data_IF_611083566078
#
_entry.id   IF_611083566078
#
_cell.length_a   1.000
_cell.length_b   1.000
_cell.length_c   1.000
_cell.angle_alpha   90.00
_cell.angle_beta   90.00
_cell.angle_gamma   90.00
#
_symmetry.space_group_name_H-M   'P 1'
#
loop_
_entity.id
_entity.type
_entity.pdbx_description
1 polymer ?
#
# COMPACT_ATOMS: atom_id res chain seq x y z
N UNK A 1 -5.04 39.34 6.76
CA UNK A 1 -3.53 39.51 6.33
C UNK A 1 -3.14 37.79 6.95
N UNK A 2 -3.38 36.61 6.57
CA UNK A 2 -2.98 36.23 5.48
C UNK A 2 -1.35 36.28 4.92
N UNK A 3 -0.82 34.92 5.01
CA UNK A 3 -0.02 34.55 4.68
C UNK A 3 0.44 33.20 5.16
N UNK A 4 0.28 31.87 5.27
CA UNK A 4 0.10 30.79 4.14
C UNK A 4 1.86 30.46 3.74
N UNK A 5 1.96 28.86 4.23
CA UNK A 5 2.56 28.36 3.86
C UNK A 5 3.13 27.08 4.59
N UNK A 6 2.41 25.81 4.54
CA UNK A 6 2.02 24.86 3.50
C UNK A 6 3.70 22.98 4.39
N UNK A 7 3.03 22.43 5.42
CA UNK A 7 3.54 20.94 5.56
C UNK A 7 2.96 20.29 5.91
N UNK A 8 1.38 19.68 5.62
CA UNK A 8 0.25 19.21 6.14
C UNK A 8 0.41 18.06 5.14
N UNK A 9 0.33 16.84 5.88
CA UNK A 9 -0.40 15.35 5.14
C UNK A 9 -1.21 15.63 3.74
N UNK A 10 -0.08 14.86 2.64
CA UNK A 10 -0.77 14.15 2.04
C UNK A 10 -0.59 12.78 1.68
N UNK A 11 -1.50 11.89 2.19
CA UNK A 11 -1.95 10.74 1.50
C UNK A 11 -3.39 10.36 2.81
N UNK A 12 -4.21 10.43 1.77
CA UNK A 12 -5.60 10.10 2.01
C UNK A 12 -6.26 10.51 0.78
N UNK A 13 -7.09 9.89 0.27
CA UNK A 13 -7.85 10.51 -0.89
C UNK A 13 -7.11 10.46 -2.47
N UNK A 14 -7.16 9.48 -3.45
CA UNK A 14 -7.29 9.64 -4.51
C UNK A 14 -7.66 8.78 -5.06
N UNK A 15 -8.97 8.10 -4.79
CA UNK A 15 -10.26 7.35 -5.77
C UNK A 15 -11.25 7.94 -6.04
N UNK A 16 -11.96 9.34 -6.50
CA UNK A 16 -12.86 9.76 -6.31
C UNK A 16 -12.77 11.44 -7.77
N UNK A 17 -12.29 10.95 -8.91
CA UNK A 17 -12.45 12.29 -9.53
C UNK A 17 -12.95 12.23 -11.29
N UNK A 18 -13.54 10.92 -11.69
CA UNK A 18 -14.02 10.92 -12.98
C UNK A 18 -15.55 10.98 -13.27
N UNK A 19 -16.28 11.40 -12.17
CA UNK A 19 -17.46 11.79 -12.51
C UNK A 19 -17.55 13.72 -12.54
N UNK A 20 -17.58 14.70 -13.52
CA UNK A 20 -17.83 15.23 -14.30
C UNK A 20 -17.28 16.06 -15.74
N UNK A 21 -17.46 16.02 -16.89
CA UNK A 21 -17.85 17.24 -17.78
C UNK A 21 -17.89 16.53 -18.83
N UNK A 22 -18.88 16.04 -19.39
CA UNK A 22 -19.26 16.32 -21.00
C UNK A 22 -20.67 16.46 -21.04
N UNK A 23 -21.55 17.83 -21.25
CA UNK A 23 -22.82 17.88 -20.97
C UNK A 23 -22.88 19.09 -22.40
N UNK A 24 -22.98 18.53 -23.89
CA UNK A 24 -23.96 19.08 -25.26
C UNK A 24 -22.06 19.60 -25.88
N UNK A 25 -21.78 19.28 -27.30
CA UNK A 25 -21.98 20.50 -28.45
C UNK A 25 -22.24 19.33 -29.81
N UNK A 26 -23.42 19.09 -30.12
CA UNK A 26 -23.88 18.65 -31.61
C UNK A 26 -23.28 19.79 -32.68
N UNK A 27 -22.51 19.20 -33.37
CA UNK A 27 -22.24 20.13 -34.76
C UNK A 27 -22.58 18.99 -35.59
N UNK A 28 -23.48 18.80 -36.52
CA UNK A 28 -23.65 17.98 -37.64
C UNK A 28 -22.93 18.26 -38.81
N UNK A 29 -21.84 17.51 -39.12
CA UNK A 29 -21.49 17.58 -40.39
C UNK A 29 -20.97 16.74 -41.03
N UNK A 30 -21.40 16.49 -42.14
CA UNK A 30 -21.82 14.61 -42.56
C UNK A 30 -19.97 14.30 -43.15
N UNK A 31 -18.76 14.93 -43.18
CA UNK A 31 -17.53 14.66 -43.26
C UNK A 31 -16.57 13.91 -42.72
N UNK A 32 -17.18 14.15 -41.55
CA UNK A 32 -16.27 13.21 -40.07
C UNK A 32 -15.78 11.99 -40.36
N UNK A 33 -16.59 11.30 -41.47
CA UNK A 33 -16.81 9.51 -41.49
C UNK A 33 -15.64 9.01 -42.53
N UNK A 34 -14.44 9.91 -42.57
CA UNK A 34 -13.33 8.90 -43.00
C UNK A 34 -11.85 9.28 -41.65
N UNK A 35 -12.09 8.53 -40.65
CA UNK A 35 -11.38 8.38 -39.90
C UNK A 35 -10.91 7.00 -39.59
N UNK A 36 -9.52 7.28 -40.64
CA UNK A 36 -8.76 5.44 -40.68
C UNK A 36 -8.93 5.07 -38.84
N UNK A 37 -10.08 3.77 -38.55
CA UNK A 37 -10.02 3.54 -36.97
C UNK A 37 -8.68 2.71 -37.17
N UNK A 38 -7.36 3.39 -36.61
CA UNK A 38 -6.44 2.30 -36.23
C UNK A 38 -7.40 1.50 -34.89
N UNK A 39 -6.86 0.16 -35.04
CA UNK A 39 -7.49 -0.11 -33.74
C UNK A 39 -6.94 0.46 -32.89
N UNK A 40 -7.21 1.26 -31.45
CA UNK A 40 -7.09 1.57 -30.19
C UNK A 40 -6.37 0.31 -29.85
N UNK A 41 -4.97 -0.48 -29.80
CA UNK A 41 -4.65 -1.21 -28.66
C UNK A 41 -4.49 -1.04 -27.61
N UNK A 42 -5.81 -1.94 -27.32
CA UNK A 42 -5.55 -1.72 -25.25
C UNK A 42 -4.26 -2.63 -25.17
N UNK A 43 -3.51 -1.26 -24.28
CA UNK A 43 -2.48 -2.15 -24.27
C UNK A 43 -2.94 -2.45 -23.07
N UNK A 44 -2.70 -4.03 -22.57
CA UNK A 44 -2.68 -4.84 -21.91
C UNK A 44 -1.48 -4.07 -20.79
N UNK A 45 -1.66 -3.86 -19.78
CA UNK A 45 -0.90 -3.39 -18.48
C UNK A 45 -0.33 -4.89 -18.39
N UNK A 46 0.82 -5.53 -18.81
CA UNK A 46 1.08 -6.69 -18.04
C UNK A 46 1.39 -6.62 -16.41
N UNK A 47 0.72 -6.95 -15.98
CA UNK A 47 0.45 -7.47 -14.35
C UNK A 47 2.05 -7.89 -14.05
N UNK A 48 2.99 -7.24 -13.38
CA UNK A 48 4.29 -7.90 -13.04
C UNK A 48 3.64 -9.00 -11.83
N UNK A 49 4.64 -10.34 -12.33
CA UNK A 49 4.37 -11.41 -11.47
C UNK A 49 5.08 -11.39 -10.13
N UNK A 50 4.21 -11.95 -8.87
CA UNK A 50 4.77 -12.13 -7.62
C UNK A 50 5.79 -12.23 -7.66
N UNK A 51 6.22 -13.31 -8.12
CA UNK A 51 7.90 -13.49 -8.03
C UNK A 51 8.20 -14.60 -9.21
N UNK A 52 9.22 -15.28 -9.36
CA UNK A 52 9.35 -16.51 -10.83
C UNK A 52 8.70 -17.78 -10.31
N UNK A 53 7.67 -17.52 -9.32
CA UNK A 53 6.99 -19.19 -9.19
C UNK A 53 5.48 -18.57 -9.35
N UNK A 54 4.96 -17.43 -9.07
CA UNK A 54 3.89 -17.11 -9.31
C UNK A 54 2.98 -16.61 -7.94
N UNK A 55 4.19 -16.80 -7.43
CA UNK A 55 3.60 -17.12 -5.86
C UNK A 55 4.11 -16.03 -5.02
N UNK A 56 3.40 -15.39 -3.96
CA UNK A 56 4.24 -14.53 -3.03
C UNK A 56 4.56 -15.35 -1.98
N UNK A 57 5.86 -15.49 -1.86
CA UNK A 57 6.50 -15.85 -0.37
C UNK A 57 6.12 -15.08 0.75
N UNK A 58 5.92 -15.79 2.19
CA UNK A 58 5.84 -15.26 3.30
C UNK A 58 6.91 -14.49 3.86
N UNK A 59 6.57 -13.06 4.81
CA UNK A 59 7.58 -12.58 4.93
C UNK A 59 8.45 -13.56 6.28
N UNK A 60 9.78 -13.74 6.92
CA UNK A 60 10.34 -14.03 7.98
C UNK A 60 9.58 -13.52 9.25
N UNK A 61 9.46 -12.35 9.25
CA UNK A 61 8.69 -11.62 10.51
C UNK A 61 7.17 -12.71 10.70
N UNK A 62 6.64 -12.44 9.59
CA UNK A 62 5.10 -13.10 9.45
C UNK A 62 4.87 -14.49 9.68
N UNK A 63 6.30 -15.13 8.88
CA UNK A 63 6.30 -16.52 9.64
C UNK A 63 6.75 -16.54 11.51
N UNK A 64 7.60 -15.87 11.41
CA UNK A 64 7.77 -15.60 13.16
C UNK A 64 6.88 -16.09 13.99
N UNK A 65 5.46 -14.61 13.87
CA UNK A 65 4.68 -14.20 14.84
C UNK A 65 3.78 -15.52 14.43
N UNK A 66 3.57 -16.00 13.11
CA UNK A 66 2.64 -16.83 13.07
C UNK A 66 3.03 -18.68 14.05
N UNK A 67 4.57 -18.64 13.58
CA UNK A 67 4.52 -20.21 14.73
C UNK A 67 4.58 -19.50 16.08
N UNK A 68 4.61 -18.57 16.49
CA UNK A 68 4.87 -18.18 17.90
C UNK A 68 3.35 -18.45 18.18
N UNK A 69 2.54 -18.14 17.60
CA UNK A 69 0.65 -17.48 17.73
C UNK A 69 0.00 -19.06 17.82
N UNK A 70 0.67 -19.66 17.22
CA UNK A 70 0.25 -20.94 16.51
C UNK A 70 0.48 -21.90 18.08
N UNK A 71 0.97 -21.92 18.76
CA UNK A 71 1.98 -22.56 20.10
C UNK A 71 0.60 -22.75 21.18
N UNK A 72 -0.56 -20.86 21.22
CA UNK A 72 -1.41 -20.45 21.83
C UNK A 72 -2.89 -20.64 21.63
N UNK A 73 -3.17 -21.56 20.14
CA UNK A 73 -3.77 -21.23 19.49
C UNK A 73 -5.36 -21.64 20.50
N UNK A 74 -4.98 -23.05 21.29
CA UNK A 74 -5.80 -23.81 21.56
C UNK A 74 -6.35 -23.65 23.33
N UNK A 75 -5.32 -22.44 24.20
CA UNK A 75 -5.84 -22.03 25.08
C UNK A 75 -7.08 -21.03 24.80
N UNK A 76 -8.09 -21.53 26.27
CA UNK A 76 -9.37 -20.46 25.90
C UNK A 76 -8.93 -18.91 26.68
N UNK A 77 -9.77 -18.10 26.78
CA UNK A 77 -9.78 -16.73 27.07
C UNK A 77 -8.07 -16.06 26.76
N UNK A 78 -7.44 -16.29 25.86
CA UNK A 78 -6.79 -16.01 25.46
C UNK A 78 -6.89 -14.30 25.04
N UNK A 79 -6.02 -13.10 25.42
CA UNK A 79 -5.60 -11.85 24.91
C UNK A 79 -4.50 -11.51 23.77
N UNK A 80 -4.43 -11.63 22.55
CA UNK A 80 -3.02 -11.33 21.71
C UNK A 80 -3.23 -9.36 21.30
N UNK A 81 -2.26 -8.95 21.65
CA UNK A 81 -2.01 -7.44 21.51
C UNK A 81 -0.59 -7.25 21.06
N UNK A 82 -0.39 -6.16 20.31
CA UNK A 82 0.58 -5.60 19.93
C UNK A 82 0.66 -3.91 20.13
N UNK A 83 1.00 -3.86 21.31
CA UNK A 83 1.78 -2.07 21.84
C UNK A 83 2.95 -1.67 21.16
N UNK A 84 2.99 -0.33 21.22
CA UNK A 84 3.79 0.50 20.92
C UNK A 84 4.50 1.03 22.10
N UNK A 85 6.07 1.15 22.23
CA UNK A 85 6.79 1.36 23.09
C UNK A 85 8.68 1.53 23.06
N UNK A 86 9.01 1.81 23.97
CA UNK A 86 11.13 2.06 23.75
C UNK A 86 11.03 0.20 24.27
N UNK A 87 11.92 -0.53 23.60
CA UNK A 87 12.69 -1.40 24.00
C UNK A 87 14.02 -0.26 24.90
N UNK A 88 14.19 -0.70 26.18
CA UNK A 88 15.35 -0.25 26.69
C UNK A 88 16.06 -1.32 27.04
N UNK A 89 17.58 -0.85 27.43
CA UNK A 89 18.76 -1.53 28.10
C UNK A 89 18.45 -1.71 29.34
N UNK A 90 18.96 -2.32 30.29
CA UNK A 90 18.69 -2.77 31.30
C UNK A 90 20.31 -1.65 32.01
N UNK A 91 21.25 -1.77 31.31
CA UNK A 91 22.38 -1.87 32.10
C UNK A 91 22.62 0.44 32.21
N UNK A 92 22.21 0.49 30.55
CA UNK A 92 22.42 2.22 29.85
C UNK A 92 21.15 2.66 30.64
N UNK A 93 19.73 2.27 30.91
CA UNK A 93 18.50 2.89 30.93
C UNK A 93 18.28 3.49 29.83
N UNK A 94 18.47 3.41 28.58
CA UNK A 94 18.21 4.02 27.24
C UNK A 94 17.92 2.95 26.17
N UNK A 95 16.92 3.90 25.44
CA UNK A 95 16.50 2.95 23.80
C UNK A 95 17.54 2.48 23.50
N UNK A 96 17.11 1.06 23.28
CA UNK A 96 18.14 0.41 22.81
C UNK A 96 18.73 0.36 21.20
N UNK A 97 20.08 0.47 21.26
CA UNK A 97 20.37 0.73 19.38
C UNK A 97 21.03 -0.83 18.90
N UNK A 98 20.54 -1.28 18.45
CA UNK A 98 20.56 -2.28 17.54
C UNK A 98 21.29 -2.30 15.89
N UNK A 99 22.69 -2.92 15.53
CA UNK A 99 23.16 -3.10 14.31
C UNK A 99 22.26 -3.83 13.18
N UNK A 100 20.79 -3.32 13.15
CA UNK A 100 19.98 -3.54 12.10
C UNK A 100 19.81 -2.09 11.40
N UNK A 101 19.07 -2.22 10.18
CA UNK A 101 18.43 -0.92 9.52
C UNK A 101 16.69 -0.95 9.44
N UNK A 102 16.25 -2.36 9.76
CA UNK A 102 14.71 -2.69 9.62
C UNK A 102 14.23 -3.07 10.79
N UNK A 103 12.90 -3.42 10.84
CA UNK A 103 12.50 -4.44 11.91
C UNK A 103 12.80 -5.82 12.14
N UNK A 104 13.39 -6.32 12.65
CA UNK A 104 13.64 -7.72 13.04
C UNK A 104 13.10 -8.44 14.38
N UNK A 105 13.07 -9.72 14.15
CA UNK A 105 12.69 -11.03 14.84
C UNK A 105 13.69 -11.80 15.01
N UNK A 106 13.52 -12.78 16.30
CA UNK A 106 14.96 -13.58 16.35
C UNK A 106 13.76 -15.27 15.92
#
# INVERSE_FOLDING_TARGET
MEQKQKRLRQDEDFDNQDHILNKNKTSNNPLSMIMNHKPEEKIERLRLEPSIFGTKPSEDLTRCISDFLFKFADLPNIEIEGKLGLLVDKHSSSRISLPVLTETGT
#
